data_IF_202470071172
#
_entry.id   IF_202470071172
#
_cell.length_a   1.000
_cell.length_b   1.000
_cell.length_c   1.000
_cell.angle_alpha   90.00
_cell.angle_beta   90.00
_cell.angle_gamma   90.00
#
_symmetry.space_group_name_H-M   'P 1'
#
loop_
_entity.id
_entity.type
_entity.pdbx_description
1 polymer ?
#
# COMPACT_ATOMS: atom_id res chain seq x y z
N UNK A 1 2.82 19.79 9.48
CA UNK A 1 2.63 20.81 10.47
C UNK A 1 2.57 20.15 12.06
N UNK A 2 2.86 21.36 12.57
CA UNK A 2 3.23 20.84 14.06
C UNK A 2 1.75 19.82 14.57
N UNK A 3 2.35 19.31 15.42
CA UNK A 3 0.79 18.53 16.02
C UNK A 3 -0.03 18.59 16.49
N UNK A 4 0.20 20.31 17.12
CA UNK A 4 -1.35 20.77 17.87
C UNK A 4 -2.00 21.05 16.98
N UNK A 5 -1.30 21.90 16.00
CA UNK A 5 -2.71 22.26 14.80
C UNK A 5 -3.18 21.37 13.59
N UNK A 6 -2.80 20.20 13.77
CA UNK A 6 -3.36 18.97 13.22
C UNK A 6 -4.51 18.49 14.18
N UNK A 7 -3.89 18.74 15.65
CA UNK A 7 -4.96 17.82 16.73
C UNK A 7 -6.26 19.32 16.87
N UNK A 8 -6.43 20.18 16.42
CA UNK A 8 -6.67 21.49 16.58
C UNK A 8 -7.98 21.43 15.35
N UNK A 9 -7.75 21.15 13.99
CA UNK A 9 -7.42 21.01 12.49
C UNK A 9 -8.99 19.79 12.75
N UNK A 10 -8.25 18.89 13.30
CA UNK A 10 -9.24 17.54 13.70
C UNK A 10 -10.14 17.49 14.29
N UNK A 11 -10.12 18.62 15.85
CA UNK A 11 -11.15 18.52 16.16
C UNK A 11 -12.12 19.52 15.67
N UNK A 12 -11.98 20.61 14.68
CA UNK A 12 -12.78 21.38 14.01
C UNK A 12 -13.47 20.51 13.14
N UNK A 13 -12.73 19.69 12.22
CA UNK A 13 -13.36 18.49 11.10
C UNK A 13 -14.11 17.44 11.38
N UNK A 14 -13.83 16.88 12.91
CA UNK A 14 -14.65 15.78 12.68
C UNK A 14 -16.04 15.57 13.08
N UNK A 15 -16.68 16.71 13.77
CA UNK A 15 -17.99 17.33 14.03
C UNK A 15 -18.37 17.28 12.69
N UNK A 16 -17.51 17.46 11.43
CA UNK A 16 -18.67 17.39 10.51
C UNK A 16 -19.11 15.91 9.75
N UNK A 17 -18.12 15.07 10.18
CA UNK A 17 -17.82 13.55 9.54
C UNK A 17 -18.40 12.53 10.41
N UNK A 18 -18.34 13.28 12.13
CA UNK A 18 -18.78 11.67 13.25
C UNK A 18 -20.04 11.09 12.88
N UNK A 19 -21.05 11.91 12.28
CA UNK A 19 -22.19 11.42 12.46
C UNK A 19 -22.26 10.02 11.59
N UNK A 20 -21.51 10.64 9.87
CA UNK A 20 -21.41 9.60 9.38
C UNK A 20 -20.53 8.25 9.70
N UNK A 21 -19.54 8.09 9.97
CA UNK A 21 -19.19 7.63 10.24
C UNK A 21 -19.49 6.65 11.53
N UNK A 22 -20.02 7.21 12.76
CA UNK A 22 -20.99 6.27 12.86
C UNK A 22 -21.88 5.39 12.49
N UNK A 23 -22.85 5.80 11.79
CA UNK A 23 -23.64 5.21 10.77
C UNK A 23 -23.16 4.54 10.15
N UNK A 24 -21.54 4.30 9.76
CA UNK A 24 -21.00 3.24 8.86
C UNK A 24 -20.52 2.40 10.17
N UNK A 25 -20.26 2.61 10.96
CA UNK A 25 -19.61 1.80 12.14
C UNK A 25 -20.81 0.76 12.49
N UNK A 26 -22.59 1.13 12.56
CA UNK A 26 -23.13 0.44 12.73
C UNK A 26 -23.09 -0.12 14.22
N UNK A 27 -22.45 0.95 14.66
CA UNK A 27 -22.39 0.83 16.41
C UNK A 27 -21.48 0.03 16.76
N UNK A 28 -20.17 -0.42 16.47
CA UNK A 28 -19.13 -1.01 16.45
C UNK A 28 -17.94 0.13 16.64
N UNK A 29 -17.94 -0.02 17.85
CA UNK A 29 -16.78 1.64 18.74
C UNK A 29 -15.55 1.39 18.01
N UNK A 30 -15.02 -0.31 17.88
CA UNK A 30 -13.65 -0.15 17.19
C UNK A 30 -13.74 -0.03 15.84
N UNK A 31 -14.44 -0.10 15.10
CA UNK A 31 -14.95 0.20 13.59
C UNK A 31 -15.33 1.80 13.55
N UNK A 32 -15.50 2.69 14.59
CA UNK A 32 -15.83 3.95 14.52
C UNK A 32 -14.54 4.61 14.90
N UNK A 33 -13.27 3.86 15.77
CA UNK A 33 -12.06 4.47 16.04
C UNK A 33 -11.70 4.52 15.01
N UNK A 34 -11.47 3.36 13.89
CA UNK A 34 -10.42 3.19 13.15
C UNK A 34 -11.31 3.94 11.55
N UNK A 35 -12.54 4.41 11.52
CA UNK A 35 -13.04 5.33 10.83
C UNK A 35 -12.43 6.73 10.93
N UNK A 36 -12.54 7.00 12.28
CA UNK A 36 -12.02 8.15 13.10
C UNK A 36 -10.23 8.27 12.75
N UNK A 37 -10.04 6.97 12.80
CA UNK A 37 -8.03 7.21 12.51
C UNK A 37 -7.99 7.55 11.42
N UNK A 38 -8.76 6.84 10.19
CA UNK A 38 -8.60 7.04 9.05
C UNK A 38 -8.65 8.87 8.61
N UNK A 39 -9.51 9.16 9.23
CA UNK A 39 -9.79 10.68 8.78
C UNK A 39 -8.56 11.68 9.57
N UNK A 40 -8.23 10.96 10.59
CA UNK A 40 -6.99 12.22 11.12
C UNK A 40 -5.58 11.74 10.46
N UNK A 41 -5.26 10.81 9.77
CA UNK A 41 -4.46 10.56 8.57
C UNK A 41 -4.51 11.12 7.36
N UNK A 42 -5.75 11.19 7.14
CA UNK A 42 -6.27 12.05 6.12
C UNK A 42 -5.92 13.51 6.13
N UNK A 43 -6.06 13.82 6.93
CA UNK A 43 -5.74 15.48 7.46
C UNK A 43 -4.48 15.80 7.92
N UNK A 44 -3.29 14.93 8.42
CA UNK A 44 -2.09 14.56 8.16
C UNK A 44 -1.85 14.75 7.16
N UNK A 45 -1.98 14.19 5.82
CA UNK A 45 -1.63 14.20 4.85
C UNK A 45 -2.14 15.27 3.94
N UNK A 46 -3.28 15.78 3.96
CA UNK A 46 -3.81 16.94 3.60
C UNK A 46 -4.54 17.54 4.39
N UNK A 47 -3.95 18.86 4.53
CA UNK A 47 -4.89 19.56 5.40
C UNK A 47 -6.29 20.68 5.19
N UNK A 48 -6.05 20.22 3.79
CA UNK A 48 -7.45 20.83 3.30
C UNK A 48 -8.31 20.26 2.53
N UNK A 49 -8.08 18.80 3.04
CA UNK A 49 -8.84 17.44 1.99
C UNK A 49 -10.07 18.15 2.64
N UNK A 50 -11.49 17.56 1.51
CA UNK A 50 -12.48 17.75 1.57
C UNK A 50 -13.12 16.57 2.50
N UNK A 51 -14.55 16.79 2.65
CA UNK A 51 -15.57 15.98 3.26
C UNK A 51 -15.24 14.55 2.60
N UNK A 52 -16.11 14.81 1.65
CA UNK A 52 -15.99 13.36 0.76
C UNK A 52 -14.47 12.56 0.87
N UNK A 53 -13.31 13.33 0.84
CA UNK A 53 -11.90 12.47 1.05
C UNK A 53 -12.14 12.15 2.01
N UNK A 54 -12.64 12.76 3.18
CA UNK A 54 -12.16 12.22 4.79
C UNK A 54 -13.27 11.01 4.75
N UNK A 55 -14.25 10.97 4.31
CA UNK A 55 -15.22 10.15 4.71
C UNK A 55 -14.63 9.05 3.82
N UNK A 56 -14.10 8.87 2.34
CA UNK A 56 -13.99 7.97 1.74
C UNK A 56 -12.53 7.17 2.39
N UNK A 57 -11.37 7.97 3.43
CA UNK A 57 -10.54 7.02 3.93
C UNK A 57 -10.72 6.63 4.87
N UNK A 58 -11.84 7.65 5.92
CA UNK A 58 -12.50 6.72 6.55
C UNK A 58 -13.08 5.52 6.57
N UNK A 59 -14.03 5.05 5.47
CA UNK A 59 -14.44 3.55 5.20
C UNK A 59 -13.63 3.03 4.75
N UNK A 60 -12.14 3.32 4.35
CA UNK A 60 -11.49 2.64 3.69
C UNK A 60 -10.66 2.08 4.95
N UNK A 61 -10.42 2.48 5.86
CA UNK A 61 -9.74 2.38 7.33
C UNK A 61 -11.00 1.36 7.74
N UNK A 62 -11.53 1.39 8.09
CA UNK A 62 -12.88 0.64 8.65
C UNK A 62 -13.02 -0.93 8.06
N UNK A 63 -12.94 -0.97 6.53
CA UNK A 63 -12.90 -1.91 5.94
C UNK A 63 -11.59 -2.56 5.73
N UNK A 64 -10.48 -1.77 5.94
CA UNK A 64 -9.12 -2.44 6.18
C UNK A 64 -9.27 -3.39 7.44
N UNK A 65 -9.01 -2.64 8.36
CA UNK A 65 -9.59 -3.22 9.57
C UNK A 65 -10.41 -4.43 9.56
N UNK A 66 -11.53 -4.49 9.27
CA UNK A 66 -12.49 -5.84 8.89
C UNK A 66 -11.56 -6.80 8.40
N UNK A 67 -10.69 -6.60 7.21
CA UNK A 67 -9.57 -7.26 6.39
C UNK A 67 -8.66 -7.57 7.10
N UNK A 68 -8.22 -6.88 7.51
CA UNK A 68 -6.78 -7.18 8.60
C UNK A 68 -6.86 -8.36 9.15
N UNK A 69 -5.85 -9.48 9.06
CA UNK A 69 -5.94 -10.87 9.58
C UNK A 69 -7.01 -11.40 11.32
N UNK A 70 -7.68 -11.93 10.86
CA UNK A 70 -8.53 -12.38 12.29
C UNK A 70 -7.27 -13.09 12.45
N UNK A 71 -7.18 -13.38 13.69
CA UNK A 71 -6.36 -14.75 14.36
C UNK A 71 -6.97 -16.25 13.86
N UNK A 72 -6.40 -17.02 13.16
CA UNK A 72 -6.85 -18.16 12.86
C UNK A 72 -7.25 -19.14 14.25
N UNK A 73 -6.93 -18.75 15.02
CA UNK A 73 -7.33 -19.23 16.38
C UNK A 73 -8.04 -18.58 17.27
N UNK A 74 -9.61 -17.87 17.12
CA UNK A 74 -10.06 -17.55 17.42
C UNK A 74 -11.50 -18.30 18.08
N UNK A 75 -12.10 -18.04 18.69
CA UNK A 75 -13.12 -18.87 19.48
C UNK A 75 -14.51 -19.40 18.38
N UNK A 76 -14.49 -18.64 17.20
CA UNK A 76 -15.54 -18.10 15.83
C UNK A 76 -14.88 -19.35 15.35
N UNK A 77 -13.91 -19.16 14.55
CA UNK A 77 -13.18 -19.85 13.39
C UNK A 77 -12.17 -21.03 13.81
N UNK A 78 -11.95 -22.48 13.50
CA UNK A 78 -11.13 -23.20 13.69
C UNK A 78 -10.44 -23.65 12.72
N UNK A 79 -9.06 -23.55 12.24
CA UNK A 79 -8.06 -24.17 11.34
C UNK A 79 -8.67 -25.15 10.40
N UNK A 80 -9.61 -25.98 11.08
CA UNK A 80 -9.88 -27.21 10.64
C UNK A 80 -11.09 -26.88 9.75
N UNK A 81 -11.73 -25.79 9.16
CA UNK A 81 -13.17 -25.81 9.19
C UNK A 81 -12.61 -24.54 7.83
N UNK A 82 -11.21 -24.50 7.33
CA UNK A 82 -11.20 -23.60 6.62
C UNK A 82 -10.04 -23.88 5.06
N UNK A 83 -10.88 -23.67 4.08
CA UNK A 83 -9.94 -24.21 2.78
C UNK A 83 -8.69 -23.09 2.64
N UNK A 84 -7.54 -23.67 2.18
CA UNK A 84 -6.24 -23.35 2.37
C UNK A 84 -5.79 -23.07 0.79
N UNK A 85 -6.20 -21.57 0.14
CA UNK A 85 -5.64 -21.39 -1.30
C UNK A 85 -4.46 -21.08 -1.53
N UNK A 86 -4.15 -21.95 -2.06
CA UNK A 86 -2.04 -21.78 -2.31
C UNK A 86 -2.16 -21.26 -3.90
N UNK A 87 -1.93 -19.63 -3.53
CA UNK A 87 -1.76 -18.50 -4.95
C UNK A 87 -0.32 -18.93 -5.33
N UNK A 88 0.01 -20.19 -6.00
CA UNK A 88 1.87 -20.32 -6.27
C UNK A 88 1.44 -20.47 -8.00
N UNK A 89 0.16 -20.66 -8.89
CA UNK A 89 -0.57 -21.51 -10.05
C UNK A 89 -0.87 -20.36 -10.72
N UNK A 90 -0.71 -18.87 -10.94
CA UNK A 90 -1.03 -18.04 -11.66
C UNK A 90 0.37 -17.76 -12.64
N UNK A 91 -0.37 -17.02 -13.99
CA UNK A 91 1.27 -16.94 -14.89
C UNK A 91 2.17 -16.22 -14.52
N UNK A 92 3.07 -15.88 -15.39
CA UNK A 92 4.24 -15.40 -14.29
C UNK A 92 4.41 -14.01 -14.87
N UNK A 93 3.99 -12.93 -15.63
CA UNK A 93 4.16 -12.23 -16.27
C UNK A 93 3.03 -11.02 -14.83
N UNK A 94 2.16 -11.54 -14.43
CA UNK A 94 1.47 -10.40 -13.47
C UNK A 94 1.93 -10.55 -12.24
N UNK A 95 3.26 -11.17 -11.92
CA UNK A 95 4.09 -11.67 -10.88
C UNK A 95 4.48 -10.51 -10.04
N UNK A 96 4.91 -9.81 -10.73
CA UNK A 96 5.73 -8.51 -10.35
C UNK A 96 4.41 -7.52 -9.39
N UNK A 97 3.73 -7.52 -10.41
CA UNK A 97 2.32 -6.54 -10.30
C UNK A 97 1.36 -7.07 -9.11
N UNK A 98 1.37 -8.02 -8.93
CA UNK A 98 0.61 -8.81 -8.22
C UNK A 98 1.24 -8.75 -6.61
N UNK A 99 2.38 -9.04 -6.35
CA UNK A 99 2.88 -8.36 -4.80
C UNK A 99 2.71 -7.06 -4.50
N UNK A 100 3.10 -6.45 -5.40
CA UNK A 100 2.58 -4.69 -4.93
C UNK A 100 1.24 -4.22 -5.08
N UNK A 101 0.12 -4.97 -5.72
CA UNK A 101 -1.20 -4.82 -5.42
C UNK A 101 -2.02 -5.05 -4.70
N UNK A 102 -0.96 -6.67 -3.89
CA UNK A 102 -1.72 -7.04 -2.81
C UNK A 102 -1.93 -6.06 -1.28
N UNK A 103 -0.37 -5.48 -1.35
CA UNK A 103 -0.30 -4.41 -0.33
C UNK A 103 -1.29 -3.08 -0.52
N UNK A 104 -1.28 -2.57 -2.01
CA UNK A 104 -2.20 -1.86 -2.28
C UNK A 104 -3.78 -1.98 -2.13
N UNK A 105 -4.27 -2.92 -2.21
CA UNK A 105 -5.52 -3.27 -2.41
C UNK A 105 -6.77 -2.94 -1.30
N UNK A 106 -6.30 -2.79 -0.35
CA UNK A 106 -6.88 -1.65 0.59
C UNK A 106 -7.41 -0.07 0.34
N UNK A 107 -6.58 0.38 -0.83
CA UNK A 107 -6.58 2.17 -1.11
C UNK A 107 -7.92 1.84 -2.08
N UNK A 108 -8.42 3.33 -2.36
CA UNK A 108 -9.47 3.50 -3.52
C UNK A 108 -9.00 3.13 -4.80
N UNK A 109 -9.70 2.33 -5.79
CA UNK A 109 -9.80 1.92 -6.87
C UNK A 109 -9.10 3.42 -7.78
N UNK A 110 -9.34 4.52 -7.96
CA UNK A 110 -8.36 5.71 -8.19
C UNK A 110 -6.72 5.71 -7.93
N UNK A 111 -6.33 5.26 -6.76
CA UNK A 111 -5.38 5.29 -6.20
C UNK A 111 -4.51 4.08 -6.51
N UNK A 112 -5.21 3.00 -6.68
CA UNK A 112 -4.50 1.94 -7.15
C UNK A 112 -4.29 1.55 -8.42
N UNK A 113 -4.63 2.35 -9.44
CA UNK A 113 -4.88 3.14 -11.27
C UNK A 113 -3.49 3.75 -11.27
N UNK A 114 -3.64 4.88 -10.16
CA UNK A 114 -2.50 5.91 -10.09
C UNK A 114 -1.18 4.99 -9.77
N UNK A 115 -1.69 4.23 -8.88
CA UNK A 115 -0.22 3.71 -8.54
C UNK A 115 0.51 2.89 -10.03
N UNK A 116 -1.21 2.27 -10.15
CA UNK A 116 -0.57 0.90 -11.27
C UNK A 116 0.08 1.86 -12.62
N UNK A 117 0.10 3.17 -12.88
CA UNK A 117 0.36 3.87 -13.99
C UNK A 117 1.61 4.62 -13.42
N UNK A 118 1.98 4.86 -12.39
CA UNK A 118 3.38 5.15 -12.17
C UNK A 118 4.21 4.00 -12.12
N UNK A 119 3.62 2.90 -11.53
CA UNK A 119 4.70 1.58 -11.89
C UNK A 119 4.85 0.91 -13.05
N UNK A 120 3.76 1.47 -14.05
CA UNK A 120 4.23 1.22 -15.50
C UNK A 120 5.19 1.94 -16.18
N UNK A 121 5.06 3.17 -16.00
CA UNK A 121 5.94 4.44 -16.32
C UNK A 121 7.33 4.04 -15.80
N UNK A 122 7.52 3.68 -14.35
CA UNK A 122 8.85 3.59 -13.74
C UNK A 122 9.43 2.17 -14.38
N UNK A 123 8.97 1.20 -14.82
CA UNK A 123 9.33 -0.25 -15.72
C UNK A 123 9.26 0.14 -16.63
N UNK A 124 8.75 1.15 -17.85
CA UNK A 124 9.30 1.85 -19.47
C UNK A 124 10.40 2.25 -18.79
N UNK A 125 11.19 3.34 -17.72
CA UNK A 125 12.16 3.38 -17.88
C UNK A 125 12.97 2.86 -17.45
N UNK A 126 13.27 1.67 -17.42
CA UNK A 126 14.13 0.65 -16.79
C UNK A 126 14.50 -0.65 -18.36
N UNK A 127 16.27 -0.46 -17.70
CA UNK A 127 16.69 -1.09 -18.97
C UNK A 127 16.82 -3.34 -18.18
N UNK A 128 16.87 -4.04 -19.70
CA UNK A 128 16.47 -4.99 -19.15
C UNK A 128 17.41 -5.59 -17.72
N UNK A 129 18.71 -5.05 -17.40
CA UNK A 129 19.58 -5.48 -16.36
C UNK A 129 18.69 -4.87 -15.29
N UNK A 130 18.39 -3.53 -15.30
CA UNK A 130 17.66 -3.26 -14.01
C UNK A 130 16.29 -3.29 -13.66
N UNK A 131 15.32 -4.33 -15.07
CA UNK A 131 14.40 -5.05 -14.24
C UNK A 131 14.77 -6.27 -13.76
N UNK A 132 15.85 -7.05 -14.47
CA UNK A 132 15.86 -8.46 -13.94
C UNK A 132 16.96 -8.21 -12.33
N UNK A 133 17.42 -7.08 -12.29
CA UNK A 133 17.81 -6.85 -11.07
C UNK A 133 16.78 -6.48 -9.98
N UNK A 134 15.98 -5.87 -10.34
CA UNK A 134 14.76 -5.72 -9.21
C UNK A 134 14.20 -6.99 -9.30
N UNK A 135 13.60 -8.04 -10.03
CA UNK A 135 13.14 -9.49 -10.14
C UNK A 135 13.99 -9.97 -9.41
N UNK A 136 15.21 -10.17 -9.41
CA UNK A 136 16.35 -11.22 -8.49
C UNK A 136 16.06 -10.30 -7.15
N UNK A 137 16.01 -8.81 -6.58
CA UNK A 137 15.87 -8.67 -5.69
C UNK A 137 14.61 -8.85 -4.56
N UNK A 138 13.66 -8.74 -5.47
CA UNK A 138 12.13 -8.64 -4.62
C UNK A 138 11.99 -9.77 -4.63
N UNK A 139 11.74 -11.02 -5.80
CA UNK A 139 11.04 -11.90 -5.98
C UNK A 139 11.95 -13.03 -5.57
N UNK A 140 13.07 -13.51 -5.85
CA UNK A 140 14.17 -14.64 -5.36
C UNK A 140 14.87 -14.00 -4.22
N UNK A 141 14.30 -12.97 -3.30
CA UNK A 141 15.45 -12.48 -2.25
C UNK A 141 16.88 -12.32 -2.27
N UNK A 142 17.65 -12.06 -3.38
CA UNK A 142 18.77 -12.96 -3.62
C UNK A 142 20.10 -11.57 -3.19
N UNK A 143 20.69 -11.83 -2.56
CA UNK A 143 21.85 -10.84 -2.26
C UNK A 143 22.47 -10.39 -3.15
N UNK A 144 23.12 -8.91 -3.48
CA UNK A 144 23.90 -8.40 -4.05
C UNK A 144 24.97 -8.89 -5.01
N UNK A 145 25.48 -9.95 -3.77
CA UNK A 145 27.02 -11.01 -4.12
C UNK A 145 26.31 -11.80 -5.45
N UNK A 146 25.18 -12.53 -5.04
CA UNK A 146 24.69 -13.55 -5.79
C UNK A 146 24.23 -12.48 -7.13
N UNK A 147 23.15 -12.02 -7.24
CA UNK A 147 22.75 -10.72 -8.44
C UNK A 147 24.29 -10.49 -9.47
N UNK A 148 25.14 -10.10 -9.11
CA UNK A 148 26.57 -10.05 -9.68
C UNK A 148 26.55 -10.93 -10.19
N UNK A 149 26.76 -12.14 -9.58
CA UNK A 149 27.05 -13.71 -10.13
C UNK A 149 25.90 -13.65 -11.60
N UNK A 150 24.70 -13.75 -11.29
CA UNK A 150 23.75 -14.12 -12.28
C UNK A 150 23.38 -13.36 -13.04
N UNK A 151 23.93 -12.04 -12.88
CA UNK A 151 23.58 -10.90 -14.42
C UNK A 151 24.98 -11.07 -14.98
N UNK A 152 26.26 -11.49 -14.01
CA UNK A 152 27.08 -11.44 -14.82
C UNK A 152 28.38 -10.06 -15.25
N UNK A 153 27.75 -9.14 -13.91
CA UNK A 153 28.25 -7.75 -13.67
C UNK A 153 29.19 -7.47 -12.66
N UNK A 154 29.16 -5.99 -12.76
CA UNK A 154 30.02 -5.82 -11.68
C UNK A 154 29.40 -4.68 -10.53
N UNK A 155 30.12 -4.77 -9.51
CA UNK A 155 29.45 -3.88 -8.06
C UNK A 155 29.49 -2.33 -8.47
N UNK A 156 30.58 -2.04 -8.94
CA UNK A 156 29.71 -0.55 -9.92
C UNK A 156 29.05 -0.65 -11.01
N UNK A 157 28.76 -1.71 -11.42
CA UNK A 157 27.46 -1.49 -12.50
C UNK A 157 25.92 -1.74 -11.66
N UNK A 158 26.26 -2.65 -10.44
CA UNK A 158 25.03 -2.67 -8.96
C UNK A 158 24.72 -1.45 -8.79
N UNK A 159 25.65 -0.83 -8.45
CA UNK A 159 25.19 0.66 -7.92
C UNK A 159 24.92 1.83 -9.07
N UNK A 160 25.40 1.74 -10.08
CA UNK A 160 24.63 2.97 -11.42
C UNK A 160 23.17 2.32 -11.53
N UNK A 161 22.86 0.69 -12.00
CA UNK A 161 21.72 0.57 -11.80
C UNK A 161 20.72 0.90 -10.32
N UNK A 162 21.11 0.33 -8.96
CA UNK A 162 20.61 1.12 -8.05
C UNK A 162 19.94 2.76 -8.34
N UNK A 163 21.29 3.24 -8.70
CA UNK A 163 21.28 4.88 -9.08
C UNK A 163 20.02 5.33 -9.40
N UNK A 164 19.75 4.98 -10.53
CA UNK A 164 19.23 4.73 -12.16
C UNK A 164 17.50 4.33 -11.68
N UNK A 165 17.42 3.35 -10.85
CA UNK A 165 16.24 3.15 -10.14
C UNK A 165 15.42 3.95 -9.35
N UNK A 166 16.36 4.39 -8.48
CA UNK A 166 15.76 5.19 -7.43
C UNK A 166 15.19 6.05 -8.17
N UNK A 167 16.27 7.14 -9.16
CA UNK A 167 16.12 8.32 -9.96
C UNK A 167 14.46 7.77 -10.65
N UNK A 168 14.48 6.69 -11.73
CA UNK A 168 12.89 6.27 -12.16
C UNK A 168 11.59 6.15 -11.33
N UNK A 169 12.03 5.61 -9.92
CA UNK A 169 10.85 5.80 -8.94
C UNK A 169 10.58 7.39 -8.49
N UNK A 170 11.74 8.22 -8.20
CA UNK A 170 11.47 9.83 -7.98
C UNK A 170 10.69 10.51 -9.02
N UNK A 171 11.34 10.46 -10.48
CA UNK A 171 10.32 10.45 -11.12
C UNK A 171 9.07 9.82 -11.53
N UNK A 172 8.89 8.98 -11.55
CA UNK A 172 7.45 7.60 -11.55
C UNK A 172 6.07 8.39 -10.52
N UNK A 173 6.79 9.05 -9.38
CA UNK A 173 5.79 8.84 -7.71
C UNK A 173 6.35 10.41 -7.83
N UNK A 174 6.59 10.86 -8.05
CA UNK A 174 6.85 12.25 -7.42
C UNK A 174 5.86 13.50 -8.12
N UNK A 175 4.49 12.78 -8.54
CA UNK A 175 2.68 13.49 -8.83
C UNK A 175 2.18 13.82 -7.81
#
# INVERSE_FOLDING_TARGET
MNHHAIEALYNERVKDIEKAINAKSGGDEDLRQEGLWGAYLALQRDPNANKTFLLNKSGWEMVGSTRRGRSLDNGFYKRKNLEVIRYNQLPADDKVFSSFIREYGQEPVDEQVIFRISLQRMFNGLSDNETRYIRHKTMDGMSDVSIKKALRITFKQIREIKRNIRRQIELAFAA
#
